data_IF_046946195194
#
_entry.id   IF_046946195194
#
_cell.length_a   1.000
_cell.length_b   1.000
_cell.length_c   1.000
_cell.angle_alpha   90.00
_cell.angle_beta   90.00
_cell.angle_gamma   90.00
#
_symmetry.space_group_name_H-M   'P 1'
#
loop_
_entity.id
_entity.type
_entity.pdbx_description
1 polymer ?
#
# COMPACT_ATOMS: atom_id res chain seq x y z
N UNK A 1 10.02 0.18 -11.01
CA UNK A 1 10.50 -0.63 -9.85
C UNK A 1 11.07 0.34 -8.79
N UNK A 2 11.44 1.47 -9.00
CA UNK A 2 12.30 2.32 -8.03
C UNK A 2 11.43 3.30 -7.74
N UNK A 3 10.39 3.68 -8.48
CA UNK A 3 9.46 4.86 -7.83
C UNK A 3 8.17 4.30 -6.92
N UNK A 4 7.97 2.93 -6.76
CA UNK A 4 7.39 2.22 -6.07
C UNK A 4 8.19 2.10 -3.98
N UNK A 5 9.30 2.01 -4.28
CA UNK A 5 10.47 1.80 -3.12
C UNK A 5 10.69 3.01 -2.46
N UNK A 6 10.91 4.13 -3.30
CA UNK A 6 11.06 5.36 -3.02
C UNK A 6 9.98 6.22 -2.22
N UNK A 7 8.88 6.26 -3.09
CA UNK A 7 7.34 6.22 -2.32
C UNK A 7 7.26 5.93 -0.90
N UNK A 8 7.42 4.13 -0.71
CA UNK A 8 7.51 3.69 0.37
C UNK A 8 8.16 4.02 1.58
N UNK A 9 9.42 4.42 1.29
CA UNK A 9 10.44 5.34 2.15
C UNK A 9 10.16 6.28 2.25
N UNK A 10 9.42 7.29 1.69
CA UNK A 10 9.87 8.75 1.80
C UNK A 10 8.30 8.99 2.52
N UNK A 11 7.22 8.85 1.93
CA UNK A 11 6.14 8.79 1.78
C UNK A 11 5.19 8.25 2.99
N UNK A 12 5.19 7.10 2.98
CA UNK A 12 4.36 5.84 4.09
C UNK A 12 4.83 6.27 5.48
N UNK A 13 6.09 6.87 5.75
CA UNK A 13 6.11 6.45 6.90
C UNK A 13 6.35 4.82 8.28
N UNK A 14 6.49 3.92 6.74
CA UNK A 14 6.10 2.72 7.51
C UNK A 14 7.56 2.16 7.83
N UNK A 15 7.58 0.78 8.41
CA UNK A 15 9.07 0.21 8.15
C UNK A 15 9.50 -0.98 7.19
N UNK A 16 10.39 -0.67 6.96
CA UNK A 16 11.07 -1.38 5.40
C UNK A 16 10.90 -2.77 5.78
N UNK A 17 10.71 -3.35 6.72
CA UNK A 17 10.42 -4.64 6.98
C UNK A 17 9.17 -5.61 6.29
N UNK A 18 8.28 -4.03 6.39
CA UNK A 18 7.36 -4.70 5.42
C UNK A 18 7.30 -5.14 4.28
N UNK A 19 8.32 -4.61 3.58
CA UNK A 19 8.34 -5.33 1.92
C UNK A 19 9.22 -6.37 1.84
N UNK A 20 10.14 -6.88 3.09
CA UNK A 20 10.09 -8.07 2.96
C UNK A 20 9.57 -9.43 3.46
N UNK A 21 8.09 -8.66 4.06
CA UNK A 21 7.41 -9.58 4.56
C UNK A 21 6.20 -9.42 3.43
N UNK A 22 6.25 -8.62 2.55
CA UNK A 22 5.51 -8.64 1.71
C UNK A 22 6.01 -8.30 0.22
N UNK A 23 7.14 -9.05 -0.50
CA UNK A 23 7.26 -8.66 -1.77
C UNK A 23 6.62 -8.10 -3.45
N UNK A 24 5.51 -9.14 -2.85
CA UNK A 24 4.50 -8.27 -4.06
C UNK A 24 3.65 -6.87 -3.53
N UNK A 25 4.03 -6.68 -2.98
CA UNK A 25 4.22 -5.10 -3.07
C UNK A 25 4.76 -4.49 -4.50
N UNK A 26 5.75 -4.71 -4.89
CA UNK A 26 6.65 -4.29 -6.06
C UNK A 26 5.81 -4.81 -7.45
N UNK A 27 5.24 -5.81 -7.40
CA UNK A 27 4.18 -5.91 -8.86
C UNK A 27 2.75 -5.07 -8.92
N UNK A 28 2.48 -4.27 -7.56
CA UNK A 28 1.17 -3.41 -7.76
C UNK A 28 2.12 -1.82 -8.20
N UNK A 29 1.15 -1.60 -9.11
CA UNK A 29 1.24 -0.58 -10.07
C UNK A 29 1.10 1.20 -8.75
N UNK A 30 2.19 1.82 -8.58
CA UNK A 30 2.19 3.02 -8.16
C UNK A 30 0.81 3.93 -8.13
N UNK A 31 0.79 4.51 -9.18
CA UNK A 31 -0.03 5.38 -9.56
C UNK A 31 -1.60 4.93 -9.52
N UNK A 32 -1.88 3.61 -9.95
CA UNK A 32 -3.57 2.68 -10.28
C UNK A 32 -3.68 2.56 -8.48
N UNK A 33 -2.95 2.36 -8.27
CA UNK A 33 -3.09 0.77 -6.97
C UNK A 33 -2.26 1.26 -5.42
N UNK A 34 -1.16 1.43 -5.23
CA UNK A 34 -0.72 2.15 -3.97
C UNK A 34 -0.49 3.28 -3.37
N UNK A 35 -1.00 4.23 -4.50
CA UNK A 35 -1.37 5.80 -3.67
C UNK A 35 -2.56 5.89 -3.44
N UNK A 36 -3.47 5.65 -4.32
CA UNK A 36 -4.64 6.05 -4.40
C UNK A 36 -4.94 5.01 -2.64
N UNK A 37 -4.81 4.06 -2.27
CA UNK A 37 -5.30 2.93 -1.19
C UNK A 37 -4.31 3.83 0.04
N UNK A 38 -2.97 4.04 0.01
CA UNK A 38 -2.94 4.84 1.09
C UNK A 38 -3.11 5.86 1.62
N UNK A 39 -3.37 6.80 0.38
CA UNK A 39 -3.97 7.86 0.66
C UNK A 39 -5.49 8.03 1.58
N UNK A 40 -6.14 6.98 0.65
CA UNK A 40 -7.25 6.57 1.84
C UNK A 40 -7.67 6.28 3.09
N UNK A 41 -6.36 5.23 3.27
CA UNK A 41 -6.27 4.58 4.51
C UNK A 41 -5.49 5.55 5.02
N UNK A 42 -4.75 6.36 5.14
CA UNK A 42 -4.25 7.74 6.05
C UNK A 42 -5.19 8.44 6.01
N UNK A 43 -6.47 9.06 5.76
CA UNK A 43 -7.12 10.17 5.76
C UNK A 43 -7.96 9.42 6.73
N UNK A 44 -8.23 8.09 6.69
CA UNK A 44 -9.23 7.55 7.82
C UNK A 44 -8.56 7.12 9.26
N UNK A 45 -7.30 7.06 9.08
CA UNK A 45 -6.10 6.88 10.50
C UNK A 45 -6.61 5.14 10.24
N UNK A 46 -6.30 4.45 9.35
CA UNK A 46 -6.78 3.29 9.49
C UNK A 46 -5.12 2.31 9.19
N UNK A 47 -4.96 1.64 10.51
CA UNK A 47 -3.65 1.10 10.20
C UNK A 47 -3.53 -0.54 10.06
N UNK A 48 -3.38 -1.05 8.71
CA UNK A 48 -3.33 -2.09 8.37
C UNK A 48 -1.98 -2.95 7.42
N UNK A 49 -1.97 -4.24 7.13
CA UNK A 49 -1.06 -4.90 6.49
C UNK A 49 -0.83 -4.77 4.92
N UNK A 50 0.55 -4.18 4.03
CA UNK A 50 0.86 -3.86 2.94
C UNK A 50 -0.46 -4.99 2.35
N UNK A 51 -0.05 -6.50 2.55
CA UNK A 51 -1.50 -7.48 1.92
C UNK A 51 -3.36 -6.80 2.03
N UNK A 52 -3.01 -6.59 3.34
CA UNK A 52 -4.78 -6.33 3.55
C UNK A 52 -5.27 -5.24 2.88
N UNK A 53 -4.15 -4.02 2.28
CA UNK A 53 -4.88 -3.28 1.34
C UNK A 53 -4.63 -3.54 -0.08
N UNK A 54 -3.74 -3.64 -0.58
CA UNK A 54 -2.87 -4.22 -1.12
C UNK A 54 -3.26 -5.73 -2.37
N UNK A 55 -3.70 -6.58 -1.74
CA UNK A 55 -3.79 -8.22 -2.08
C UNK A 55 -5.45 -8.39 -2.11
N UNK A 56 -6.67 -7.38 -2.52
CA UNK A 56 -7.79 -7.72 -2.73
C UNK A 56 -8.39 -6.40 -4.19
N UNK A 57 -9.45 -7.33 -4.69
CA UNK A 57 -9.98 -6.28 -5.78
C UNK A 57 -10.12 -4.65 -5.33
N UNK A 58 -10.82 -4.11 -6.22
CA UNK A 58 -10.96 -2.19 -5.83
C UNK A 58 -12.21 -2.72 -5.04
N UNK A 59 -13.15 -3.31 -5.57
CA UNK A 59 -14.66 -3.41 -4.98
C UNK A 59 -14.66 -4.26 -3.71
N UNK A 60 -13.14 -5.15 -3.12
CA UNK A 60 -13.19 -5.66 -2.10
C UNK A 60 -12.93 -4.22 -0.63
N UNK A 61 -12.01 -3.79 -1.75
CA UNK A 61 -10.81 -2.57 -0.71
C UNK A 61 -11.85 -1.71 -0.27
N UNK A 62 -13.18 -1.35 -1.09
CA UNK A 62 -14.09 -0.50 -1.00
C UNK A 62 -14.64 -0.81 0.63
N UNK A 63 -15.29 -2.30 0.12
CA UNK A 63 -16.07 -3.04 1.22
C UNK A 63 -15.05 -2.92 2.69
N UNK A 64 -14.39 -2.95 2.86
CA UNK A 64 -13.05 -2.79 3.71
C UNK A 64 -12.98 -1.47 4.33
N UNK A 65 -13.14 -0.17 3.76
CA UNK A 65 -12.38 1.49 3.82
C UNK A 65 -13.62 1.65 4.91
#
# INVERSE_FOLDING_TARGET
MKSGYYFFKSDTGRSMEELVDFPDYFTYSLESRIKPRYERLRNKEINCSLAWFLNCSDQRFEERL
#
